data_IF_341540272338
#
_entry.id   IF_341540272338
#
_cell.length_a   1.000
_cell.length_b   1.000
_cell.length_c   1.000
_cell.angle_alpha   90.00
_cell.angle_beta   90.00
_cell.angle_gamma   90.00
#
_symmetry.space_group_name_H-M   'P 1'
#
loop_
_entity.id
_entity.type
_entity.pdbx_description
1 polymer ?
#
# COMPACT_ATOMS: atom_id res chain seq x y z
N UNK A 1 -15.21 14.87 -9.01
CA UNK A 1 -15.31 13.15 -9.43
C UNK A 1 -14.71 12.81 -10.75
N UNK A 2 -13.75 11.69 -11.13
CA UNK A 2 -13.57 11.29 -11.76
C UNK A 2 -13.02 9.95 -12.27
N UNK A 3 -13.17 9.36 -13.98
CA UNK A 3 -13.90 8.27 -14.16
C UNK A 3 -13.01 7.57 -15.10
N UNK A 4 -12.29 6.78 -14.47
CA UNK A 4 -11.29 6.25 -15.48
C UNK A 4 -11.90 4.88 -15.68
N UNK A 5 -11.40 4.01 -16.84
CA UNK A 5 -12.04 3.32 -17.69
C UNK A 5 -10.49 2.56 -18.01
N UNK A 6 -10.37 1.13 -17.25
CA UNK A 6 -9.13 0.35 -17.48
C UNK A 6 -9.30 -0.50 -18.85
N UNK A 7 -8.15 -0.97 -19.22
CA UNK A 7 -7.85 -1.53 -20.29
C UNK A 7 -8.74 -3.01 -20.76
N UNK A 8 -9.62 -3.40 -19.25
CA UNK A 8 -9.98 -4.19 -19.24
C UNK A 8 -11.93 -4.01 -18.86
N UNK A 9 -12.34 -2.98 -19.40
CA UNK A 9 -13.14 -2.46 -19.26
C UNK A 9 -13.89 -2.00 -17.83
N UNK A 10 -13.35 -2.32 -16.63
CA UNK A 10 -13.56 -1.92 -15.28
C UNK A 10 -13.53 -0.37 -15.16
N UNK A 11 -14.86 0.11 -14.39
CA UNK A 11 -15.22 1.66 -14.23
C UNK A 11 -14.21 1.91 -12.86
N UNK A 12 -13.47 2.98 -12.63
CA UNK A 12 -12.92 3.29 -11.52
C UNK A 12 -13.50 4.82 -11.07
N UNK A 13 -14.64 5.06 -10.21
CA UNK A 13 -14.45 6.31 -9.53
C UNK A 13 -13.61 6.85 -8.84
N UNK A 14 -13.14 8.03 -9.52
CA UNK A 14 -12.41 8.51 -8.11
C UNK A 14 -13.03 9.34 -7.17
N UNK A 15 -12.57 9.51 -5.59
CA UNK A 15 -13.38 10.74 -4.89
C UNK A 15 -13.22 12.31 -5.43
N UNK A 16 -14.12 13.08 -4.94
CA UNK A 16 -13.37 14.07 -5.15
C UNK A 16 -12.39 14.69 -4.25
N UNK A 17 -11.86 15.68 -4.13
CA UNK A 17 -10.63 16.51 -3.13
C UNK A 17 -11.34 16.77 -1.83
N UNK A 18 -12.65 16.64 -1.59
CA UNK A 18 -13.07 16.67 -0.56
C UNK A 18 -13.52 15.64 0.38
N UNK A 19 -14.05 14.43 -0.57
CA UNK A 19 -14.49 13.07 0.22
C UNK A 19 -12.79 12.20 0.07
N UNK A 20 -11.54 12.97 -0.59
CA UNK A 20 -10.14 12.47 -0.36
C UNK A 20 -10.01 13.03 0.62
N UNK A 21 -9.93 14.15 0.94
CA UNK A 21 -9.42 14.87 2.57
C UNK A 21 -10.09 14.37 3.60
N UNK A 22 -11.27 13.99 3.42
CA UNK A 22 -12.19 13.24 4.62
C UNK A 22 -11.71 11.72 4.50
N UNK A 23 -11.35 10.93 3.76
CA UNK A 23 -10.53 9.59 3.49
C UNK A 23 -9.58 10.17 4.35
N UNK A 24 -8.89 10.62 4.30
CA UNK A 24 -7.14 11.21 4.20
C UNK A 24 -7.25 11.49 6.25
N UNK A 25 -8.36 12.78 6.39
CA UNK A 25 -8.19 12.28 7.87
C UNK A 25 -8.60 11.65 8.19
N UNK A 26 -9.37 10.49 8.04
CA UNK A 26 -9.87 9.41 9.20
C UNK A 26 -9.27 8.35 8.92
N UNK A 27 -7.75 8.20 7.80
CA UNK A 27 -6.95 8.00 7.93
C UNK A 27 -5.58 7.52 8.87
N UNK A 28 -5.55 9.13 9.13
CA UNK A 28 -4.57 9.89 10.03
C UNK A 28 -4.98 10.04 11.63
N UNK A 29 -6.37 9.75 11.85
CA UNK A 29 -6.49 9.35 12.99
C UNK A 29 -6.84 8.40 13.50
N UNK A 30 -6.67 7.12 12.30
CA UNK A 30 -6.11 5.79 12.93
C UNK A 30 -5.15 5.45 13.93
N UNK A 31 -5.21 4.80 15.11
CA UNK A 31 -4.16 4.82 15.90
C UNK A 31 -3.27 3.20 15.62
N UNK A 32 -3.79 2.54 15.08
CA UNK A 32 -3.43 1.01 14.66
C UNK A 32 -2.69 1.55 13.14
N UNK A 33 -2.98 2.44 12.42
CA UNK A 33 -2.71 2.24 11.19
C UNK A 33 -1.63 3.74 10.58
N UNK A 34 -1.05 3.92 11.73
CA UNK A 34 -0.17 5.48 11.38
C UNK A 34 0.87 5.26 10.51
N UNK A 35 1.43 6.19 9.29
CA UNK A 35 2.31 6.17 8.75
C UNK A 35 3.25 5.90 9.15
N UNK A 36 4.80 4.77 8.26
CA UNK A 36 5.75 4.43 8.98
C UNK A 36 6.74 5.93 8.42
N UNK A 37 7.68 5.96 9.67
CA UNK A 37 8.77 6.65 10.16
C UNK A 37 9.83 6.40 8.74
N UNK A 38 10.98 7.48 8.51
CA UNK A 38 11.51 7.03 7.40
C UNK A 38 12.33 6.16 8.23
N UNK A 39 12.43 5.92 9.27
CA UNK A 39 13.70 5.22 9.75
C UNK A 39 12.80 3.64 9.33
N UNK A 40 11.20 3.61 10.11
CA UNK A 40 11.16 2.58 10.08
C UNK A 40 10.71 1.77 8.32
N UNK A 41 10.86 2.92 7.72
CA UNK A 41 10.66 2.30 5.87
C UNK A 41 11.71 2.38 5.64
N UNK A 42 13.03 2.51 6.31
CA UNK A 42 14.76 2.26 5.55
C UNK A 42 14.74 0.93 6.09
N UNK A 43 13.71 0.35 7.70
CA UNK A 43 14.33 -1.23 7.40
C UNK A 43 13.70 -2.15 7.23
N UNK A 44 12.72 -1.98 6.35
CA UNK A 44 11.32 -3.05 5.27
C UNK A 44 12.60 -3.81 3.99
N UNK A 45 12.22 -4.74 3.69
CA UNK A 45 12.72 -5.14 2.46
C UNK A 45 11.90 -4.84 1.35
N UNK A 46 12.84 -4.49 0.42
CA UNK A 46 12.06 -3.76 -0.95
C UNK A 46 11.68 -5.57 -1.39
N UNK A 47 9.83 -5.07 -1.52
CA UNK A 47 9.28 -6.34 -2.47
C UNK A 47 9.76 -7.00 -3.30
N UNK A 48 10.93 -6.67 -4.40
CA UNK A 48 11.40 -7.23 -5.36
C UNK A 48 11.97 -8.06 -5.25
N UNK A 49 12.26 -8.45 -3.58
CA UNK A 49 13.36 -9.18 -3.14
C UNK A 49 13.21 -10.43 -2.75
N UNK A 50 11.80 -9.89 -2.35
CA UNK A 50 10.86 -11.15 -1.49
C UNK A 50 10.83 -12.41 -2.39
N UNK A 51 11.18 -12.79 -3.67
CA UNK A 51 11.05 -14.14 -4.02
C UNK A 51 12.44 -14.99 -4.27
N UNK A 52 13.50 -14.11 -3.41
CA UNK A 52 15.01 -15.11 -3.35
C UNK A 52 14.57 -14.95 -1.66
N UNK A 53 14.25 -14.37 -0.79
CA UNK A 53 14.23 -14.30 0.23
C UNK A 53 13.13 -15.53 0.70
N UNK A 54 12.45 -15.88 0.36
CA UNK A 54 11.06 -17.06 0.56
C UNK A 54 11.72 -18.42 -0.03
N UNK A 55 12.89 -18.31 -0.83
CA UNK A 55 13.76 -19.42 -1.54
C UNK A 55 14.41 -19.92 -0.48
N UNK A 56 15.29 -18.70 0.82
CA UNK A 56 16.12 -18.98 1.46
C UNK A 56 15.77 -19.88 2.75
N UNK A 57 14.25 -19.61 3.38
CA UNK A 57 13.60 -19.84 3.94
C UNK A 57 13.25 -21.12 3.79
N UNK A 58 13.00 -21.46 2.66
CA UNK A 58 12.34 -22.53 2.31
C UNK A 58 13.37 -23.82 2.57
N UNK A 59 14.91 -23.25 2.08
CA UNK A 59 16.21 -24.37 2.16
C UNK A 59 16.44 -24.41 3.45
N UNK A 60 16.05 -23.09 4.22
CA UNK A 60 17.06 -23.39 5.82
C UNK A 60 15.69 -23.98 6.51
N UNK A 61 14.48 -24.26 6.38
CA UNK A 61 13.69 -25.26 6.76
C UNK A 61 13.55 -26.66 6.21
N UNK A 62 13.85 -26.92 5.76
CA UNK A 62 14.28 -28.01 4.92
C UNK A 62 15.39 -29.20 5.22
#
# INVERSE_FOLDING_TARGET
MITLITKRGFRIVMPSEEEEREIMEAALADPDAQPLTDEQLAQMVPIQQMPELLKKFRKERA
#
